data_IF_165550689966
#
_entry.id   IF_165550689966
#
_cell.length_a   1.000
_cell.length_b   1.000
_cell.length_c   1.000
_cell.angle_alpha   90.00
_cell.angle_beta   90.00
_cell.angle_gamma   90.00
#
_symmetry.space_group_name_H-M   'P 1'
#
loop_
_entity.id
_entity.type
_entity.pdbx_description
1 polymer ?
#
# COMPACT_ATOMS: atom_id res chain seq x y z
N UNK A 1 -19.28 1.19 -39.01
CA UNK A 1 -18.19 2.01 -38.81
C UNK A 1 -17.44 2.31 -36.95
N UNK A 2 -16.52 1.21 -36.26
CA UNK A 2 -15.89 1.74 -35.17
C UNK A 2 -16.22 3.91 -35.12
N UNK A 3 -16.49 4.15 -33.93
CA UNK A 3 -16.53 4.89 -33.13
C UNK A 3 -15.13 5.13 -32.60
N UNK A 4 -14.22 6.17 -33.01
CA UNK A 4 -12.99 6.91 -32.48
C UNK A 4 -13.32 6.87 -31.05
N UNK A 5 -12.84 6.04 -30.10
CA UNK A 5 -12.82 6.48 -28.88
C UNK A 5 -11.79 7.55 -28.47
N UNK A 6 -12.25 8.62 -28.36
CA UNK A 6 -11.08 10.52 -28.33
C UNK A 6 -10.67 10.21 -26.19
N UNK A 7 -9.55 9.70 -26.12
CA UNK A 7 -8.66 9.55 -25.18
C UNK A 7 -8.21 11.20 -24.95
N UNK A 8 -9.00 11.47 -23.85
CA UNK A 8 -8.46 13.10 -23.46
C UNK A 8 -7.99 12.87 -22.29
N UNK A 9 -6.96 12.69 -22.75
CA UNK A 9 -5.32 12.86 -20.84
C UNK A 9 -5.14 14.48 -20.91
N UNK A 10 -5.87 14.59 -19.51
CA UNK A 10 -5.76 15.31 -18.99
C UNK A 10 -4.36 16.18 -18.06
N UNK A 11 -3.79 16.46 -19.10
CA UNK A 11 -2.39 17.25 -18.19
C UNK A 11 -2.30 18.10 -17.66
N UNK A 12 -1.96 18.16 -16.16
CA UNK A 12 -1.44 19.56 -15.59
C UNK A 12 -0.01 19.69 -14.80
N UNK A 13 0.59 20.83 -14.79
CA UNK A 13 1.87 21.15 -14.05
C UNK A 13 1.82 22.34 -13.10
N UNK A 14 2.21 21.55 -12.03
CA UNK A 14 2.77 22.08 -10.82
C UNK A 14 4.27 22.56 -10.34
N UNK A 15 4.35 23.63 -9.90
CA UNK A 15 5.71 24.38 -9.43
C UNK A 15 5.70 23.78 -8.00
N UNK A 16 6.81 22.85 -7.54
CA UNK A 16 6.52 22.68 -6.05
C UNK A 16 8.00 24.06 -6.03
N UNK A 17 7.42 24.55 -4.42
CA UNK A 17 8.24 25.67 -3.67
C UNK A 17 8.98 24.83 -2.67
N UNK A 18 10.49 25.77 -2.24
CA UNK A 18 10.99 24.98 -1.01
C UNK A 18 10.32 24.49 -0.20
N UNK A 19 10.18 23.74 0.21
CA UNK A 19 9.86 22.85 1.66
C UNK A 19 8.53 22.27 1.78
N UNK A 20 7.94 22.18 0.43
CA UNK A 20 6.72 21.48 0.00
C UNK A 20 7.30 19.83 -0.38
N UNK A 21 5.83 19.02 -0.31
CA UNK A 21 5.89 17.61 -0.28
C UNK A 21 5.19 17.08 -1.63
N UNK A 22 5.70 16.44 -2.36
CA UNK A 22 5.20 15.24 -2.56
C UNK A 22 5.12 14.20 -2.47
N UNK A 23 3.52 13.58 -2.70
CA UNK A 23 3.30 12.71 -2.26
C UNK A 23 2.93 11.45 -3.44
N UNK A 24 3.72 10.80 -4.03
CA UNK A 24 3.29 10.21 -5.05
C UNK A 24 2.60 8.78 -4.43
N UNK A 25 1.13 8.15 -4.82
CA UNK A 25 0.89 6.96 -4.88
C UNK A 25 0.62 5.94 -5.96
N UNK A 26 1.54 5.25 -5.45
CA UNK A 26 1.00 3.74 -6.51
C UNK A 26 -0.16 3.11 -6.59
N UNK A 27 -0.81 2.64 -7.81
CA UNK A 27 -2.32 1.96 -7.67
C UNK A 27 -1.37 0.43 -7.09
N UNK A 28 -2.58 -0.41 -6.56
CA UNK A 28 -2.10 -2.05 -6.59
C UNK A 28 -2.80 -2.82 -6.98
N UNK A 29 -2.47 -4.45 -7.64
CA UNK A 29 -3.13 -4.95 -7.96
C UNK A 29 -4.56 -5.73 -7.80
N UNK A 30 -5.42 -5.58 -8.72
CA UNK A 30 -6.47 -6.74 -8.14
C UNK A 30 -6.52 -7.24 -7.18
N UNK A 31 -7.55 -7.89 -6.29
CA UNK A 31 -7.67 -9.26 -5.63
C UNK A 31 -8.59 -10.55 -6.60
N UNK A 32 -8.00 -11.69 -5.98
CA UNK A 32 -9.47 -12.39 -6.67
C UNK A 32 -9.89 -13.90 -5.78
N UNK A 33 -11.25 -13.87 -5.61
CA UNK A 33 -12.00 -14.33 -4.72
C UNK A 33 -12.34 -13.96 -3.62
N UNK A 34 -12.90 -14.76 -2.80
CA UNK A 34 -13.38 -14.32 -1.25
C UNK A 34 -12.61 -14.37 -0.34
N UNK A 35 -12.11 -12.79 0.74
CA UNK A 35 -11.18 -12.48 1.33
C UNK A 35 -11.45 -13.42 2.66
N UNK A 36 -12.43 -13.80 3.06
CA UNK A 36 -12.74 -14.80 4.24
C UNK A 36 -12.18 -16.07 3.81
N UNK A 37 -11.90 -16.47 2.86
CA UNK A 37 -11.39 -17.96 2.10
C UNK A 37 -9.73 -17.60 2.28
N UNK A 38 -8.92 -16.68 2.61
CA UNK A 38 -7.63 -16.67 2.62
C UNK A 38 -6.51 -16.96 3.70
N UNK A 39 -5.92 -17.96 3.05
CA UNK A 39 -4.85 -18.80 4.18
C UNK A 39 -3.91 -17.81 4.93
N UNK A 40 -4.45 -18.30 6.29
CA UNK A 40 -4.06 -17.31 7.47
C UNK A 40 -2.50 -17.37 7.37
N UNK A 41 -1.76 -18.42 7.09
CA UNK A 41 -0.33 -18.40 7.02
C UNK A 41 0.33 -16.93 6.14
N UNK A 42 -0.21 -17.09 4.82
CA UNK A 42 -0.37 -16.45 3.88
C UNK A 42 -0.28 -14.73 4.51
N UNK A 43 -1.54 -14.37 5.40
CA UNK A 43 -1.67 -13.42 5.98
C UNK A 43 -0.80 -12.98 6.77
N UNK A 44 -0.58 -14.20 7.99
CA UNK A 44 0.68 -13.89 8.79
C UNK A 44 2.13 -13.05 7.95
N UNK A 45 2.53 -14.37 7.09
CA UNK A 45 3.73 -13.24 5.97
C UNK A 45 3.66 -12.52 5.66
N UNK A 46 2.51 -12.13 5.11
CA UNK A 46 2.23 -10.44 4.34
C UNK A 46 1.99 -9.33 5.30
N UNK A 47 1.85 -9.14 6.81
CA UNK A 47 2.09 -8.88 7.98
C UNK A 47 3.36 -8.64 8.31
N UNK A 48 4.38 -9.95 8.11
CA UNK A 48 5.66 -9.87 8.77
C UNK A 48 6.17 -9.26 7.37
N UNK A 49 6.04 -9.12 6.48
CA UNK A 49 6.88 -8.54 5.27
C UNK A 49 6.02 -7.27 4.89
N UNK A 50 5.33 -6.25 6.00
CA UNK A 50 5.01 -5.12 5.79
C UNK A 50 4.10 -4.80 4.47
N UNK A 51 3.47 -6.06 3.83
CA UNK A 51 2.68 -5.76 2.69
C UNK A 51 1.45 -5.16 3.25
N UNK A 52 0.85 -5.58 4.24
CA UNK A 52 -0.41 -5.56 5.11
C UNK A 52 -0.06 -4.51 6.66
N UNK A 53 -1.18 -3.84 6.51
CA UNK A 53 -1.44 -3.90 7.68
C UNK A 53 -2.26 -4.55 8.96
N UNK A 54 -1.81 -4.79 10.66
CA UNK A 54 -2.69 -5.26 11.17
C UNK A 54 -4.46 -4.47 11.02
N UNK A 55 -4.76 -3.51 11.02
CA UNK A 55 -6.21 -2.69 10.77
C UNK A 55 -6.50 -2.98 9.29
N UNK A 56 -5.97 -3.69 8.14
CA UNK A 56 -6.03 -3.91 6.95
C UNK A 56 -6.37 -5.11 6.95
N UNK A 57 -5.57 -5.71 7.50
CA UNK A 57 -5.47 -7.50 7.75
C UNK A 57 -7.22 -7.60 8.16
N UNK A 58 -7.72 -7.45 10.01
CA UNK A 58 -8.58 -7.30 10.20
C UNK A 58 -9.85 -7.11 9.52
N UNK A 59 -9.95 -6.13 8.67
CA UNK A 59 -10.77 -5.30 8.39
C UNK A 59 -11.46 -6.41 6.73
N UNK A 60 -10.29 -6.83 6.39
CA UNK A 60 -10.36 -7.44 4.79
C UNK A 60 -10.38 -8.79 5.08
N UNK A 61 -9.81 -9.54 6.04
CA UNK A 61 -9.61 -11.21 5.70
C UNK A 61 -10.19 -11.41 7.05
N UNK A 62 -11.30 -10.64 8.24
CA UNK A 62 -11.86 -11.11 9.45
C UNK A 62 -10.40 -11.36 11.12
N UNK A 63 -11.12 -11.85 11.69
CA UNK A 63 -9.76 -11.55 13.15
C UNK A 63 -9.17 -12.97 13.47
N UNK A 64 -8.71 -13.83 11.74
CA UNK A 64 -7.40 -14.34 12.30
C UNK A 64 -6.19 -13.69 11.60
N UNK A 65 -5.72 -12.66 12.28
CA UNK A 65 -5.09 -11.92 11.90
C UNK A 65 -3.98 -12.09 13.29
N UNK A 66 -2.87 -12.74 13.08
CA UNK A 66 -2.13 -12.80 14.69
C UNK A 66 -1.73 -11.74 15.48
N UNK A 67 -1.66 -11.68 16.54
CA UNK A 67 -0.98 -10.97 17.54
C UNK A 67 0.47 -10.87 17.52
N UNK A 68 0.68 -10.09 16.56
CA UNK A 68 2.26 -10.00 16.36
C UNK A 68 2.71 -9.16 17.98
N UNK A 69 3.60 -9.68 18.92
CA UNK A 69 3.99 -9.12 20.06
C UNK A 69 4.39 -7.45 19.76
N UNK A 70 3.92 -5.94 20.36
CA UNK A 70 4.99 -5.18 20.08
C UNK A 70 6.34 -4.79 20.19
N UNK A 71 7.11 -6.27 21.31
CA UNK A 71 8.56 -6.13 21.61
C UNK A 71 9.32 -6.13 20.55
N UNK A 72 9.34 -5.90 18.77
CA UNK A 72 10.54 -5.96 17.82
C UNK A 72 10.24 -4.76 16.85
N UNK A 73 9.22 -3.76 17.52
CA UNK A 73 8.88 -2.39 16.60
C UNK A 73 10.62 -1.39 16.91
N UNK A 74 11.35 -1.87 17.34
CA UNK A 74 12.95 -0.63 17.61
C UNK A 74 12.52 0.06 16.65
N UNK A 75 12.30 1.55 16.89
CA UNK A 75 12.71 2.90 16.08
C UNK A 75 14.23 2.70 15.00
N UNK A 76 13.53 2.10 13.81
CA UNK A 76 14.94 2.78 13.00
C UNK A 76 14.51 2.82 11.26
N UNK A 77 13.70 4.02 11.14
CA UNK A 77 13.99 4.63 9.60
C UNK A 77 13.60 6.17 9.97
N UNK A 78 14.64 6.91 10.57
CA UNK A 78 14.88 7.78 9.78
C UNK A 78 16.21 8.27 9.38
N UNK A 79 16.45 7.77 8.72
CA UNK A 79 17.71 7.89 7.22
C UNK A 79 17.42 7.49 6.19
N UNK A 80 17.62 8.21 5.01
CA UNK A 80 18.01 7.62 3.72
C UNK A 80 16.70 8.27 2.70
N UNK A 81 16.63 8.70 1.50
CA UNK A 81 18.18 9.43 1.26
C UNK A 81 17.86 10.39 0.48
N UNK A 82 18.39 11.89 1.20
CA UNK A 82 18.85 13.11 0.72
C UNK A 82 20.24 13.30 0.62
N UNK A 83 20.74 13.71 -0.82
CA UNK A 83 22.32 13.95 -0.81
C UNK A 83 23.28 12.88 -1.07
N UNK A 84 23.69 12.08 -1.99
CA UNK A 84 24.92 13.09 -2.63
C UNK A 84 24.73 12.91 -4.39
#
# INVERSE_FOLDING_TARGET
MPSEIEQNSVFFDVTLERGERLISHGSGGGGFGEPANRDQALIARSLKDELLTVAGARMMYGAGAPIISETEYKTERLAGAGAR
#
